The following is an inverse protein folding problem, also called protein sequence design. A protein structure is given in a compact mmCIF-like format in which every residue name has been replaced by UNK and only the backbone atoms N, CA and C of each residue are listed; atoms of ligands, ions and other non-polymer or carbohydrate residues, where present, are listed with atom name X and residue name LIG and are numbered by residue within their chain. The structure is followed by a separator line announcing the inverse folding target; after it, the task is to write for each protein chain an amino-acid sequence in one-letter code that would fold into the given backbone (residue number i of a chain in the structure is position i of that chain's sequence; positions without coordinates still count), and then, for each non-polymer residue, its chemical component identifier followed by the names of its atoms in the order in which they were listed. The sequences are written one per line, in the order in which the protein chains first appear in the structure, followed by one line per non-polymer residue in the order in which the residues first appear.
data_IF_582860883154
#
_entry.id   IF_582860883154
#
_cell.length_a   1.000
_cell.length_b   1.000
_cell.length_c   1.000
_cell.angle_alpha   90.00
_cell.angle_beta   90.00
_cell.angle_gamma   90.00
#
_symmetry.space_group_name_H-M   'P 1'
#
loop_
_entity.id
_entity.type
_entity.pdbx_description
1 polymer ?
#
# COMPACT_ATOMS: atom_id res chain seq x y z
N UNK A 1 0.54 -8.09 13.79
CA UNK A 1 0.84 -7.64 12.21
C UNK A 1 -0.77 -7.54 11.45
N UNK A 2 -1.24 -5.99 11.42
CA UNK A 2 -2.81 -5.83 11.10
C UNK A 2 -2.59 -4.83 9.89
N UNK A 3 -2.84 -5.29 8.67
CA UNK A 3 -2.49 -4.13 7.56
C UNK A 3 -4.15 -4.38 6.82
N UNK A 4 -4.29 -3.20 6.21
CA UNK A 4 -5.42 -3.08 5.46
C UNK A 4 -5.19 -2.65 3.87
N UNK A 5 -5.79 -2.72 2.94
CA UNK A 5 -5.65 -2.75 1.76
C UNK A 5 -6.88 -1.86 1.15
N UNK A 6 -7.56 -0.91 0.93
CA UNK A 6 -8.53 -0.32 1.07
C UNK A 6 -8.81 0.72 -0.73
N UNK A 7 -9.61 0.30 -1.87
CA UNK A 7 -9.70 1.12 -2.54
C UNK A 7 -10.82 2.40 -2.05
N UNK A 8 -10.31 3.14 -1.98
CA UNK A 8 -11.31 4.42 -1.22
C UNK A 8 -11.97 5.77 -2.37
N UNK A 9 -11.71 5.25 -3.43
CA UNK A 9 -12.45 6.25 -4.53
C UNK A 9 -12.31 7.48 -3.98
N UNK A 10 -11.47 8.02 -3.63
CA UNK A 10 -10.78 9.82 -3.11
C UNK A 10 -11.09 10.06 -1.70
N UNK A 11 -10.00 10.59 -1.26
CA UNK A 11 -9.54 10.68 0.19
C UNK A 11 -8.99 12.00 0.66
N UNK A 12 -9.74 13.27 -0.22
CA UNK A 12 -9.60 14.76 -0.04
C UNK A 12 -10.45 14.92 0.83
N UNK A 13 -11.69 14.27 1.03
CA UNK A 13 -13.23 14.69 2.06
C UNK A 13 -12.71 14.79 3.33
N UNK A 14 -13.08 15.11 4.31
CA UNK A 14 -12.90 14.81 5.96
C UNK A 14 -13.48 13.42 6.40
N UNK A 15 -14.73 13.52 6.36
CA UNK A 15 -15.28 11.98 6.52
C UNK A 15 -14.50 11.16 6.25
N UNK A 16 -14.07 10.47 5.07
CA UNK A 16 -13.06 9.47 4.95
C UNK A 16 -11.64 9.50 5.44
N UNK A 17 -10.99 10.76 5.86
CA UNK A 17 -10.44 10.74 6.98
C UNK A 17 -10.20 10.19 7.70
N UNK A 18 -11.39 10.57 8.27
CA UNK A 18 -12.20 10.46 9.74
C UNK A 18 -12.30 8.82 10.06
N UNK A 19 -12.56 8.12 9.05
CA UNK A 19 -13.37 6.97 9.14
C UNK A 19 -11.90 6.44 8.78
N UNK A 20 -11.27 6.27 7.95
CA UNK A 20 -9.69 5.72 7.53
C UNK A 20 -9.03 5.63 9.30
N UNK A 21 -8.78 7.43 9.85
CA UNK A 21 -8.01 7.28 11.30
C UNK A 21 -8.66 6.19 12.42
N UNK A 22 -10.16 6.66 12.57
CA UNK A 22 -10.67 5.41 13.10
C UNK A 22 -10.70 3.93 13.01
N UNK A 23 -10.35 3.53 12.22
CA UNK A 23 -10.27 2.06 11.46
C UNK A 23 -8.45 1.71 11.64
N UNK A 24 -7.69 2.65 11.60
CA UNK A 24 -6.34 2.18 11.76
C UNK A 24 -6.26 2.44 13.73
N UNK A 25 -7.24 3.37 14.46
CA UNK A 25 -6.94 2.92 15.95
C UNK A 25 -7.87 1.98 16.39
N UNK A 26 -9.05 1.83 16.02
CA UNK A 26 -9.72 0.33 15.84
C UNK A 26 -9.02 -0.76 16.11
N UNK A 27 -8.38 -1.34 14.91
CA UNK A 27 -8.08 -2.35 14.52
C UNK A 27 -6.40 -1.96 15.04
N UNK A 28 -5.78 -1.11 14.95
CA UNK A 28 -4.13 -0.74 15.60
C UNK A 28 -3.72 -1.43 14.56
N UNK A 29 -3.57 -1.02 13.10
CA UNK A 29 -2.94 -1.22 11.78
C UNK A 29 -1.72 -0.96 11.85
N UNK A 30 -0.77 -1.41 11.63
CA UNK A 30 0.81 -1.59 11.18
C UNK A 30 1.02 -0.81 9.94
N UNK A 31 -0.03 -1.04 8.95
CA UNK A 31 -0.16 -0.84 7.74
C UNK A 31 -1.10 -0.64 6.88
N UNK A 32 -1.35 0.49 5.81
CA UNK A 32 -2.67 1.09 5.21
C UNK A 32 -2.28 1.05 3.64
N UNK A 33 -2.63 0.45 3.05
CA UNK A 33 -2.72 0.67 1.54
C UNK A 33 -4.04 1.23 0.95
N UNK A 34 -4.18 1.99 0.34
CA UNK A 34 -5.32 3.14 -0.48
C UNK A 34 -4.94 2.91 -1.83
N UNK A 35 -5.89 2.81 -2.48
CA UNK A 35 -6.33 3.02 -3.86
C UNK A 35 -7.13 3.99 -4.10
N UNK A 36 -7.04 4.25 -5.53
CA UNK A 36 -7.77 5.76 -5.46
C UNK A 36 -7.89 6.70 -4.97
N UNK A 37 -6.77 7.63 -4.53
CA UNK A 37 -7.19 8.65 -3.52
C UNK A 37 -7.56 9.97 -4.49
N UNK A 38 -7.37 10.04 -6.00
CA UNK A 38 -8.17 10.91 -6.55
C UNK A 38 -7.49 12.63 -6.12
N UNK A 39 -6.15 12.64 -5.45
CA UNK A 39 -5.65 13.64 -5.34
C UNK A 39 -4.17 13.37 -5.54
N UNK A 40 -3.57 14.54 -5.66
CA UNK A 40 -1.73 14.77 -5.48
C UNK A 40 -1.39 13.89 -3.68
N UNK A 41 -0.49 13.58 -4.01
CA UNK A 41 0.24 13.17 -2.14
C UNK A 41 1.01 14.49 -1.71
N UNK A 42 0.01 14.81 -0.62
CA UNK A 42 0.89 15.49 0.37
C UNK A 42 1.34 14.51 1.57
N UNK A 43 2.18 14.25 1.34
CA UNK A 43 3.01 12.91 2.06
C UNK A 43 2.67 13.13 4.10
N UNK A 44 3.58 14.49 4.38
CA UNK A 44 3.87 14.86 5.73
C UNK A 44 2.31 14.87 6.31
N UNK A 45 1.63 15.53 5.34
CA UNK A 45 -0.05 16.10 5.70
C UNK A 45 -0.69 14.61 6.15
N UNK A 46 -0.57 14.36 4.90
CA UNK A 46 -1.93 12.55 4.95
C UNK A 46 -1.06 11.72 6.24
N UNK A 47 0.11 11.57 6.14
CA UNK A 47 0.56 10.56 7.26
C UNK A 47 0.27 10.76 8.39
N UNK A 48 0.52 12.18 9.07
CA UNK A 48 0.59 12.80 10.34
C UNK A 48 -1.07 12.80 10.23
N UNK A 49 -2.50 12.92 9.51
CA UNK A 49 -3.95 13.06 9.44
C UNK A 49 -3.81 11.73 9.70
N UNK A 50 -3.20 10.90 9.13
CA UNK A 50 -4.37 9.53 9.27
C UNK A 50 -3.52 8.63 10.28
N UNK A 51 -2.19 9.40 10.96
CA UNK A 51 -1.66 8.28 12.41
C UNK A 51 -0.81 7.17 11.97
N UNK A 52 0.17 7.40 10.81
CA UNK A 52 1.17 7.17 10.09
C UNK A 52 2.39 7.38 10.27
N UNK A 53 3.39 7.14 10.38
CA UNK A 53 4.75 7.62 10.64
C UNK A 53 4.93 8.30 9.30
N UNK A 54 4.63 7.93 8.18
CA UNK A 54 5.21 8.31 6.87
C UNK A 54 4.14 7.52 5.48
N UNK A 55 4.11 8.10 4.52
CA UNK A 55 3.35 7.62 3.24
C UNK A 55 4.61 7.34 1.70
N UNK A 56 4.15 6.54 0.95
CA UNK A 56 4.79 6.53 -0.02
C UNK A 56 3.53 6.19 -1.34
N UNK A 57 3.92 6.97 -2.21
CA UNK A 57 2.78 6.63 -3.58
C UNK A 57 3.55 5.95 -4.51
N UNK A 58 2.87 5.34 -5.55
CA UNK A 58 3.68 4.55 -6.69
C UNK A 58 3.64 5.75 -7.75
N UNK A 59 4.46 5.80 -8.54
CA UNK A 59 4.61 6.70 -10.01
C UNK A 59 3.36 7.33 -10.37
N UNK A 60 2.40 6.79 -10.34
CA UNK A 60 0.69 6.86 -11.04
C UNK A 60 0.36 7.90 -9.87
N UNK A 61 0.65 8.03 -8.82
CA UNK A 61 -0.37 8.16 -7.31
C UNK A 61 -1.54 7.41 -7.31
N UNK A 62 -1.53 6.37 -8.21
CA UNK A 62 -2.92 5.61 -7.48
C UNK A 62 -3.01 4.55 -6.44
N UNK A 63 -1.68 4.25 -6.16
CA UNK A 63 -1.72 3.64 -4.34
C UNK A 63 -0.78 4.30 -4.07
N UNK A 64 -1.41 4.48 -2.63
CA UNK A 64 -0.73 4.84 -1.42
C UNK A 64 -0.44 3.96 -0.41
N UNK A 65 1.01 3.88 0.11
CA UNK A 65 0.95 2.76 0.95
C UNK A 65 1.52 3.67 2.77
N UNK A 66 0.79 3.35 3.41
CA UNK A 66 1.49 3.98 4.70
C UNK A 66 1.77 2.89 5.74
N UNK A 67 2.36 3.48 6.76
CA UNK A 67 3.11 2.47 7.45
C UNK A 67 3.37 3.79 8.90
N UNK A 68 2.86 2.32 9.88
CA UNK A 68 2.90 2.78 11.64
C UNK A 68 4.47 3.22 12.12
N UNK A 69 4.17 3.80 13.38
CA UNK A 69 5.79 4.11 14.08
C UNK A 69 6.19 2.82 14.37
N UNK A 70 7.31 2.92 14.17
CA UNK A 70 8.25 1.12 14.67
C UNK A 70 8.65 0.40 13.23
N UNK A 71 7.91 0.64 12.08
CA UNK A 71 7.92 -0.17 10.84
C UNK A 71 8.72 0.30 9.96
N UNK A 72 9.95 -0.10 9.50
CA UNK A 72 10.68 0.67 8.57
C UNK A 72 9.80 0.33 6.82
N UNK A 73 9.85 0.96 6.20
CA UNK A 73 9.51 0.80 4.41
C UNK A 73 10.50 1.23 3.63
N UNK A 74 10.52 -0.30 2.67
CA UNK A 74 11.53 0.08 1.69
C UNK A 74 10.59 -0.37 0.28
N UNK A 75 10.80 0.61 -0.27
CA UNK A 75 10.14 -0.07 -2.01
C UNK A 75 10.80 -0.55 -2.65
N UNK A 76 10.32 -1.81 -3.11
CA UNK A 76 11.06 -2.78 -3.96
C UNK A 76 10.65 -2.29 -5.70
N UNK A 77 9.54 -2.06 -5.40
CA UNK A 77 8.65 -2.10 -7.01
C UNK A 77 8.09 -0.89 -7.24
N UNK A 78 8.00 0.06 -8.19
CA UNK A 78 7.30 1.32 -7.93
C UNK A 78 6.44 0.93 -9.59
N UNK A 79 5.80 0.72 -9.89
CA UNK A 79 5.26 0.55 -11.05
C UNK A 79 3.75 1.10 -11.03
N UNK A 80 3.26 1.38 -12.07
CA UNK A 80 1.80 2.10 -12.66
C UNK A 80 0.40 1.30 -11.65
N UNK A 81 0.63 -0.10 -12.07
CA UNK A 81 -0.26 -1.05 -11.51
C UNK A 81 -0.14 -1.61 -9.95
N UNK A 82 1.24 -1.27 -9.55
CA UNK A 82 1.94 -2.17 -8.47
C UNK A 82 2.64 -1.39 -7.46
N UNK A 83 2.33 -1.35 -6.41
CA UNK A 83 3.59 -1.07 -5.39
C UNK A 83 3.33 -2.15 -4.62
N UNK A 84 5.60 -2.48 -4.55
CA UNK A 84 5.64 -3.61 -4.01
C UNK A 84 6.73 -2.60 -2.77
N UNK A 85 6.61 -3.00 -1.49
CA UNK A 85 7.10 -2.60 -0.32
C UNK A 85 8.10 -4.49 0.59
N UNK A 86 9.03 -3.61 1.39
CA UNK A 86 9.32 -4.47 2.13
C UNK A 86 9.41 -3.81 3.34
N UNK A 87 8.25 -4.37 4.21
CA UNK A 87 8.25 -3.62 5.97
C UNK A 87 9.33 -4.91 6.95
N UNK A 88 9.85 -3.79 8.19
CA UNK A 88 10.80 -4.29 8.74
C UNK A 88 10.29 -4.05 10.30
N UNK A 89 10.40 -4.48 11.44
CA UNK A 89 10.26 -3.93 12.71
C UNK A 89 10.24 -5.02 13.35
N UNK A 90 10.71 -4.44 14.33
CA UNK A 90 11.61 -5.18 15.80
C UNK A 90 9.97 -6.15 16.80
N UNK A 91 8.75 -6.07 15.77
CA UNK A 91 7.23 -6.35 16.73
C UNK A 91 7.27 -7.62 15.81
N UNK A 92 8.02 -7.99 14.65
CA UNK A 92 8.31 -9.21 13.96
C UNK A 92 9.46 -10.03 13.67
N UNK A 93 9.31 -11.37 13.79
CA UNK A 93 10.61 -11.90 13.05
C UNK A 93 11.32 -11.72 12.24
N UNK A 94 10.87 -11.89 11.33
CA UNK A 94 10.93 -11.66 9.86
C UNK A 94 10.10 -10.40 9.09
N UNK A 95 11.08 -10.06 7.96
CA UNK A 95 10.48 -8.65 7.08
C UNK A 95 9.48 -9.06 6.88
N UNK A 96 8.39 -8.33 5.99
CA UNK A 96 6.94 -9.13 5.59
C UNK A 96 7.18 -8.15 4.04
N UNK A 97 6.72 -8.84 2.88
CA UNK A 97 6.68 -8.09 1.62
C UNK A 97 5.38 -7.91 1.26
N UNK A 98 5.46 -6.87 0.95
CA UNK A 98 3.74 -6.20 0.56
C UNK A 98 3.75 -5.91 -0.79
N UNK A 99 2.80 -6.38 -1.12
CA UNK A 99 2.30 -5.61 -3.00
C UNK A 99 0.98 -5.45 -2.99
N UNK A 100 0.77 -4.27 -3.00
CA UNK A 100 -0.84 -3.65 -3.34
C UNK A 100 -0.49 -3.30 -4.92
N UNK A 101 -1.45 -4.11 -5.77
CA UNK A 101 -2.27 -4.03 -6.68
C UNK A 101 -3.30 -3.28 -7.25
N UNK A 102 -3.10 -2.22 -7.95
CA UNK A 102 -4.40 -1.68 -8.50
C UNK A 102 -4.16 -2.34 -10.38
N UNK A 103 -5.39 -2.65 -10.35
CA UNK A 103 -4.68 -3.31 -11.97
C UNK A 103 -5.65 -2.71 -12.94
N UNK A 104 -6.01 -2.05 -14.16
CA UNK A 104 -6.30 -1.51 -14.99
C UNK A 104 -7.41 -2.22 -15.15
N UNK A 105 -8.68 -1.70 -16.17
CA UNK A 105 -9.56 -2.89 -16.32
C UNK A 105 -9.57 -3.47 -17.67
N UNK A 106 -8.85 -2.69 -18.78
CA UNK A 106 -7.96 -2.77 -19.39
C UNK A 106 -7.01 -4.26 -20.09
N UNK A 107 -7.91 -5.33 -20.91
CA UNK A 107 -7.15 -6.46 -21.02
C UNK A 107 -5.45 -6.46 -21.36
N UNK A 108 -5.46 -5.67 -22.36
CA UNK A 108 -4.19 -5.78 -23.06
C UNK A 108 -3.16 -4.80 -22.04
N UNK A 109 -3.62 -3.89 -21.59
CA UNK A 109 -2.48 -2.87 -20.15
C UNK A 109 -2.26 -4.30 -19.10
N UNK A 110 -3.37 -4.51 -18.90
CA UNK A 110 -3.12 -5.72 -17.68
C UNK A 110 -1.76 -6.79 -17.81
N UNK A 111 -1.52 -6.57 -18.97
CA UNK A 111 -0.29 -7.80 -19.37
C UNK A 111 0.60 -7.47 -18.99
N UNK A 112 1.35 -6.26 -18.61
CA UNK A 112 2.34 -5.66 -18.56
C UNK A 112 2.27 -5.86 -16.72
N UNK A 113 1.31 -5.87 -16.19
CA UNK A 113 0.98 -6.03 -14.81
C UNK A 113 1.62 -7.63 -14.65
N UNK A 114 0.98 -8.18 -15.08
CA UNK A 114 1.04 -10.36 -15.02
C UNK A 114 2.66 -10.32 -15.23
N UNK A 115 3.47 -9.76 -16.20
CA UNK A 115 4.60 -9.97 -16.52
C UNK A 115 5.76 -9.51 -15.01
N UNK A 116 5.09 -8.33 -14.60
CA UNK A 116 5.76 -7.40 -13.53
C UNK A 116 5.49 -8.72 -12.37
N UNK A 117 4.11 -8.71 -11.79
CA UNK A 117 3.95 -9.94 -10.95
C UNK A 117 4.79 -11.45 -10.94
N UNK A 118 4.84 -11.92 -12.24
CA UNK A 118 5.85 -13.06 -12.28
C UNK A 118 7.05 -12.78 -11.88
N UNK A 119 7.73 -11.75 -12.65
CA UNK A 119 9.07 -11.30 -11.70
C UNK A 119 9.33 -11.16 -10.41
N UNK A 120 7.90 -10.37 -10.15
CA UNK A 120 8.03 -10.32 -8.79
C UNK A 120 8.04 -11.92 -7.53
N UNK A 121 7.39 -13.11 -8.02
CA UNK A 121 7.34 -14.14 -7.33
C UNK A 121 8.17 -15.09 -7.71
N UNK A 122 9.20 -14.75 -8.67
CA UNK A 122 10.60 -15.43 -8.57
C UNK A 122 11.56 -15.37 -7.90
N UNK A 123 11.64 -13.85 -6.97
CA UNK A 123 12.60 -13.47 -6.19
C UNK A 123 12.29 -13.65 -4.65
N UNK A 124 11.10 -14.66 -4.41
CA UNK A 124 10.13 -14.56 -2.90
C UNK A 124 11.07 -15.82 -1.98
N UNK A 125 12.10 -16.25 -1.99
CA UNK A 125 12.30 -17.89 -1.27
C UNK A 125 12.21 -17.66 -0.11
N UNK A 126 12.43 -16.11 0.80
CA UNK A 126 12.71 -15.89 1.94
C UNK A 126 11.78 -15.60 3.22
N UNK A 127 10.85 -14.81 3.01
CA UNK A 127 9.71 -14.32 3.38
C UNK A 127 8.08 -14.77 3.67
N UNK A 128 7.63 -13.46 4.61
CA UNK A 128 5.96 -13.54 4.73
C UNK A 128 5.85 -12.71 3.43
N UNK A 129 4.70 -13.24 2.85
CA UNK A 129 4.23 -12.58 1.56
C UNK A 129 2.47 -11.83 1.93
N UNK A 130 2.33 -11.20 1.48
CA UNK A 130 1.14 -10.36 1.21
C UNK A 130 0.32 -10.12 -0.30
N UNK A 131 -0.44 -10.35 -0.56
CA UNK A 131 -0.38 -9.73 -1.94
C UNK A 131 -2.11 -9.44 -1.99
N UNK A 132 -2.36 -8.15 -2.57
CA UNK A 132 -3.67 -7.72 -2.65
C UNK A 132 -3.72 -7.13 -3.90
N UNK A 133 -4.62 -8.16 -4.51
CA UNK A 133 -5.94 -7.89 -5.71
C UNK A 133 -6.66 -7.35 -5.85
N UNK A 134 -7.14 -5.99 -6.15
CA UNK A 134 -7.96 -5.41 -6.27
C UNK A 134 -8.54 -4.94 -7.66
N UNK A 135 -9.23 -6.22 -7.95
CA UNK A 135 -9.67 -6.06 -9.61
C UNK A 135 -11.12 -5.03 -9.78
N UNK A 136 -11.84 -4.60 -10.76
CA UNK A 136 -12.64 -3.48 -11.31
C UNK A 136 -13.39 -4.70 -11.91
#
# INVERSE_FOLDING_TARGET
MRGLFWNVRGVRNAPTQRILNRVRKQHHLDFLAIMEPMVPLDGRFMARRLGFLDVVSNCGNQIWFFWGPGVRCQVLVDHEQLLRVRLESNKWPKPLFVTAVYAKCDTVERRALWDALRAVSVGASLGLWAVTLILF
#
